data_IF_556211063519
#
_entry.id   IF_556211063519
#
_cell.length_a   1.000
_cell.length_b   1.000
_cell.length_c   1.000
_cell.angle_alpha   90.00
_cell.angle_beta   90.00
_cell.angle_gamma   90.00
#
_symmetry.space_group_name_H-M   'P 1'
#
loop_
_entity.id
_entity.type
_entity.pdbx_description
1 polymer ?
#
# COMPACT_ATOMS: atom_id res chain seq x y z
N UNK A 1 -26.06 -7.65 -18.13
CA UNK A 1 -25.34 -7.02 -18.21
C UNK A 1 -23.77 -7.82 -18.69
N UNK A 2 -23.36 -8.52 -17.35
CA UNK A 2 -22.03 -8.93 -16.95
C UNK A 2 -22.48 -10.61 -17.25
N UNK A 3 -22.25 -11.47 -17.83
CA UNK A 3 -22.39 -12.92 -17.93
C UNK A 3 -21.72 -13.68 -16.70
N UNK A 4 -22.28 -14.69 -16.24
CA UNK A 4 -21.37 -15.85 -15.04
C UNK A 4 -20.49 -16.38 -15.54
N UNK A 5 -20.07 -16.32 -16.71
CA UNK A 5 -18.54 -17.07 -17.04
C UNK A 5 -17.71 -15.89 -16.89
N UNK A 6 -17.45 -14.71 -17.34
CA UNK A 6 -16.47 -13.34 -17.52
C UNK A 6 -16.08 -13.43 -15.79
N UNK A 7 -17.48 -13.33 -14.75
CA UNK A 7 -17.53 -13.10 -13.54
C UNK A 7 -16.62 -14.16 -13.13
N UNK A 8 -16.73 -15.22 -13.30
CA UNK A 8 -15.91 -16.85 -12.81
C UNK A 8 -14.95 -17.04 -12.91
N UNK A 9 -14.50 -16.38 -14.67
CA UNK A 9 -12.78 -16.23 -15.22
C UNK A 9 -12.05 -15.33 -14.24
N UNK A 10 -12.64 -13.92 -14.20
CA UNK A 10 -11.94 -12.93 -13.60
C UNK A 10 -12.81 -12.71 -12.19
N UNK A 11 -12.68 -14.10 -11.05
CA UNK A 11 -12.95 -13.05 -10.04
C UNK A 11 -12.77 -11.75 -9.00
N UNK A 12 -11.46 -11.46 -9.20
CA UNK A 12 -10.97 -9.71 -8.91
C UNK A 12 -11.72 -9.20 -9.61
N UNK A 13 -12.71 -8.84 -10.20
CA UNK A 13 -13.77 -7.97 -10.88
C UNK A 13 -14.89 -7.24 -9.62
N UNK A 14 -15.30 -8.43 -8.69
CA UNK A 14 -16.03 -8.32 -7.58
C UNK A 14 -15.30 -7.75 -6.88
N UNK A 15 -14.07 -7.98 -6.37
CA UNK A 15 -13.34 -7.53 -4.64
C UNK A 15 -12.45 -6.45 -5.08
N UNK A 16 -11.96 -6.15 -6.10
CA UNK A 16 -10.98 -4.77 -6.22
C UNK A 16 -11.27 -4.35 -7.47
N UNK A 17 -10.77 -2.74 -7.71
CA UNK A 17 -10.57 -1.59 -8.53
C UNK A 17 -10.47 -2.05 -9.94
N UNK A 18 -10.64 -3.41 -10.32
CA UNK A 18 -9.67 -4.00 -11.51
C UNK A 18 -10.28 -2.86 -12.49
N UNK A 19 -9.66 -2.35 -13.27
CA UNK A 19 -9.54 -1.39 -14.60
C UNK A 19 -10.34 -2.18 -15.87
N UNK A 20 -11.45 -1.75 -16.79
CA UNK A 20 -11.98 -3.11 -17.47
C UNK A 20 -11.92 -2.17 -18.93
N UNK A 21 -11.86 -2.30 -20.27
CA UNK A 21 -12.40 -2.08 -21.55
C UNK A 21 -13.59 -2.21 -21.30
N UNK A 22 -14.63 -1.58 -21.36
CA UNK A 22 -16.20 -1.56 -21.74
C UNK A 22 -16.51 -1.44 -23.09
N UNK A 23 -16.96 -2.14 -23.54
CA UNK A 23 -17.82 -1.62 -25.17
C UNK A 23 -19.36 -1.58 -24.93
N UNK A 24 -19.90 -0.35 -25.25
CA UNK A 24 -21.23 -0.12 -24.95
C UNK A 24 -21.88 0.44 -26.42
N UNK A 25 -23.40 -0.78 -26.49
CA UNK A 25 -23.76 -0.74 -27.89
C UNK A 25 -25.13 0.14 -27.52
N UNK A 26 -25.67 0.42 -28.42
CA UNK A 26 -26.94 1.42 -27.75
C UNK A 26 -28.05 0.77 -28.94
N UNK A 27 -28.88 -0.08 -28.22
CA UNK A 27 -30.02 -1.02 -29.13
C UNK A 27 -31.52 0.02 -28.25
N UNK A 28 -32.44 0.31 -29.62
CA UNK A 28 -33.31 1.30 -29.49
C UNK A 28 -34.63 0.11 -28.82
N UNK A 29 -35.31 0.75 -27.70
CA UNK A 29 -36.24 -0.33 -27.19
C UNK A 29 -37.30 0.58 -27.25
N UNK A 30 -38.78 0.53 -27.48
CA UNK A 30 -39.43 1.05 -26.53
C UNK A 30 -40.46 1.12 -25.35
N UNK A 31 -39.77 -0.15 -24.71
CA UNK A 31 -40.28 -0.87 -23.49
C UNK A 31 -39.33 0.01 -22.20
N UNK A 32 -40.33 0.69 -22.07
CA UNK A 32 -39.62 1.35 -20.11
C UNK A 32 -38.78 0.66 -19.48
N UNK A 33 -39.59 -0.38 -19.67
CA UNK A 33 -38.38 -1.08 -18.04
C UNK A 33 -37.06 -2.13 -18.69
N UNK A 34 -36.72 -1.75 -20.35
CA UNK A 34 -34.80 -1.99 -20.73
C UNK A 34 -34.26 -1.05 -21.41
N UNK A 35 -33.04 -1.20 -20.66
CA UNK A 35 -31.92 -0.17 -20.81
C UNK A 35 -32.04 -0.23 -22.36
N UNK A 36 -31.85 1.04 -23.21
CA UNK A 36 -31.53 1.25 -24.25
C UNK A 36 -29.68 0.47 -24.46
N UNK A 37 -29.48 1.23 -23.35
CA UNK A 37 -27.36 0.43 -22.61
C UNK A 37 -27.48 -0.80 -23.08
N UNK A 38 -26.45 -1.08 -23.76
CA UNK A 38 -26.06 -3.23 -23.72
C UNK A 38 -24.60 -2.88 -23.84
N UNK A 39 -24.35 -3.67 -22.50
CA UNK A 39 -22.81 -4.05 -22.66
C UNK A 39 -22.22 -5.26 -23.35
N UNK A 40 -21.55 -4.77 -24.22
CA UNK A 40 -20.98 -5.58 -25.36
C UNK A 40 -19.89 -6.59 -25.39
N UNK A 41 -19.12 -5.74 -24.65
CA UNK A 41 -17.80 -6.14 -24.50
C UNK A 41 -17.18 -5.90 -23.05
N UNK A 42 -17.05 -6.70 -22.25
CA UNK A 42 -15.65 -6.46 -21.08
C UNK A 42 -14.67 -6.94 -20.87
N UNK A 43 -13.53 -6.29 -21.13
CA UNK A 43 -12.48 -6.57 -20.95
C UNK A 43 -11.71 -6.14 -20.16
N UNK A 44 -11.29 -7.26 -18.53
CA UNK A 44 -10.36 -6.53 -17.80
C UNK A 44 -9.23 -6.44 -18.38
N UNK A 45 -8.50 -4.92 -17.87
CA UNK A 45 -7.36 -4.83 -18.26
C UNK A 45 -6.62 -5.43 -16.71
N UNK A 46 -6.58 -6.65 -16.99
CA UNK A 46 -5.76 -7.74 -16.51
C UNK A 46 -4.35 -7.96 -16.93
N UNK A 47 -3.71 -7.60 -16.20
CA UNK A 47 -2.18 -8.75 -16.75
C UNK A 47 -2.46 -10.25 -17.39
N UNK A 48 -1.99 -9.88 -18.42
CA UNK A 48 -3.23 -11.62 -19.05
C UNK A 48 -2.18 -12.87 -18.74
N UNK A 49 -0.86 -12.34 -18.96
CA UNK A 49 -0.28 -13.24 -17.95
C UNK A 49 1.53 -12.39 -17.36
N UNK A 50 2.11 -13.07 -16.33
CA UNK A 50 2.51 -12.28 -15.44
C UNK A 50 4.46 -13.22 -15.85
N UNK A 51 5.26 -12.49 -16.37
CA UNK A 51 6.02 -13.74 -16.52
C UNK A 51 7.16 -12.76 -15.68
N UNK A 52 7.62 -13.40 -14.16
CA UNK A 52 8.85 -13.15 -13.44
C UNK A 52 9.77 -12.99 -13.69
N UNK A 53 10.26 -14.40 -14.53
CA UNK A 53 11.44 -14.63 -14.90
C UNK A 53 12.12 -14.17 -16.02
N UNK A 54 11.28 -13.81 -16.88
CA UNK A 54 11.53 -12.57 -18.06
C UNK A 54 11.68 -11.17 -17.94
N UNK A 55 11.00 -10.74 -16.72
CA UNK A 55 11.04 -9.57 -15.86
C UNK A 55 12.66 -9.72 -15.22
N UNK A 56 13.45 -10.81 -14.17
CA UNK A 56 14.07 -10.82 -13.80
C UNK A 56 15.69 -10.44 -14.98
N UNK A 57 15.42 -11.21 -15.77
CA UNK A 57 16.35 -11.75 -17.33
C UNK A 57 16.29 -10.07 -17.83
N UNK A 58 15.57 -9.30 -17.99
CA UNK A 58 15.67 -8.04 -18.79
C UNK A 58 15.95 -7.03 -17.32
N UNK A 59 15.93 -7.15 -16.75
CA UNK A 59 16.58 -6.52 -15.21
C UNK A 59 17.89 -6.29 -15.45
N UNK A 60 18.49 -7.53 -15.91
CA UNK A 60 19.92 -7.85 -16.03
C UNK A 60 20.77 -6.52 -16.95
N UNK A 61 19.81 -6.20 -17.56
CA UNK A 61 20.07 -5.43 -18.66
C UNK A 61 20.49 -3.94 -18.59
N UNK A 62 20.45 -3.54 -17.01
CA UNK A 62 20.14 -2.41 -16.53
C UNK A 62 20.93 -2.21 -15.69
N UNK A 63 22.01 -0.89 -15.70
CA UNK A 63 22.83 -0.58 -14.52
C UNK A 63 21.72 -0.44 -13.03
N UNK A 64 22.02 0.10 -11.69
CA UNK A 64 21.49 0.01 -10.53
C UNK A 64 20.81 1.40 -10.91
N UNK A 65 21.73 2.83 -11.11
CA UNK A 65 21.00 4.15 -11.47
C UNK A 65 19.65 3.79 -12.51
N UNK A 66 20.15 3.39 -13.43
CA UNK A 66 19.13 3.14 -14.38
C UNK A 66 18.18 2.46 -14.30
N UNK A 67 18.04 1.61 -13.34
CA UNK A 67 16.69 0.59 -12.60
C UNK A 67 16.35 1.47 -11.91
N UNK A 68 17.12 2.46 -10.81
CA UNK A 68 16.37 3.18 -9.41
C UNK A 68 15.32 3.95 -10.64
N UNK A 69 16.10 4.54 -11.54
CA UNK A 69 15.08 5.32 -12.63
C UNK A 69 14.13 4.99 -13.01
N UNK A 70 14.33 3.94 -13.64
CA UNK A 70 13.16 3.16 -14.15
C UNK A 70 11.80 3.18 -13.09
N UNK A 71 12.13 2.61 -12.26
CA UNK A 71 11.22 2.39 -10.97
C UNK A 71 10.24 3.36 -10.31
N UNK A 72 11.37 4.52 -10.52
CA UNK A 72 10.99 5.77 -10.09
C UNK A 72 9.82 6.58 -11.14
N UNK A 73 10.19 6.57 -11.69
CA UNK A 73 9.55 6.69 -12.89
C UNK A 73 8.31 6.00 -13.31
N UNK A 74 8.22 4.43 -12.99
CA UNK A 74 7.27 3.52 -13.07
C UNK A 74 5.97 4.31 -11.83
N UNK A 75 6.69 4.98 -10.65
CA UNK A 75 5.27 5.57 -9.69
C UNK A 75 4.97 6.71 -9.98
N UNK A 76 5.55 7.42 -11.34
CA UNK A 76 5.06 8.54 -11.94
C UNK A 76 5.82 9.55 -11.53
N UNK A 77 6.83 9.62 -11.02
CA UNK A 77 8.29 10.58 -10.91
C UNK A 77 9.05 10.74 -11.93
N UNK A 78 9.59 12.01 -11.98
CA UNK A 78 10.63 12.32 -13.42
C UNK A 78 11.59 12.06 -12.41
N UNK A 79 12.65 11.42 -12.74
CA UNK A 79 13.65 10.93 -12.47
C UNK A 79 14.70 11.60 -12.17
N UNK A 80 14.65 12.69 -13.24
CA UNK A 80 15.55 14.02 -13.12
C UNK A 80 15.64 14.85 -12.50
N UNK A 81 14.33 15.25 -11.77
CA UNK A 81 13.94 16.04 -10.58
C UNK A 81 14.16 15.71 -9.06
N UNK A 82 14.92 14.52 -9.02
CA UNK A 82 15.46 13.88 -7.21
C UNK A 82 16.68 13.54 -7.60
N UNK A 83 17.46 13.51 -6.17
CA UNK A 83 18.56 13.39 -6.24
C UNK A 83 18.56 11.95 -6.03
N UNK A 84 19.87 11.08 -5.64
CA UNK A 84 20.06 9.75 -5.43
C UNK A 84 19.15 9.59 -3.87
N UNK A 85 19.38 10.12 -2.77
CA UNK A 85 18.92 10.27 -1.42
C UNK A 85 17.28 10.56 -1.95
N UNK A 86 16.45 11.09 -2.29
CA UNK A 86 15.30 11.27 -2.23
C UNK A 86 14.45 10.43 -3.20
N UNK A 87 15.26 9.80 -4.36
CA UNK A 87 14.73 8.49 -4.90
C UNK A 87 14.67 7.16 -4.47
N UNK A 88 15.75 6.96 -3.27
CA UNK A 88 15.99 5.86 -2.04
C UNK A 88 14.69 5.73 -1.53
N UNK A 89 13.99 6.98 -0.86
CA UNK A 89 13.49 7.55 0.28
C UNK A 89 12.01 6.96 -0.68
N UNK A 90 11.69 7.39 -1.92
CA UNK A 90 10.59 7.05 -2.57
C UNK A 90 10.62 5.34 -3.15
N UNK A 91 11.40 4.58 -3.04
CA UNK A 91 11.65 3.50 -3.54
C UNK A 91 11.39 2.89 -2.00
N UNK A 92 11.79 3.46 -0.80
CA UNK A 92 11.15 2.63 0.72
C UNK A 92 10.10 2.72 1.01
N UNK A 93 8.89 3.48 0.32
CA UNK A 93 7.46 3.36 0.47
C UNK A 93 7.07 1.88 -0.23
N UNK A 94 7.99 1.50 -0.90
CA UNK A 94 7.48 0.27 -2.48
C UNK A 94 7.98 -1.26 -1.47
N UNK A 95 8.90 -1.26 0.12
CA UNK A 95 9.45 -2.05 0.76
C UNK A 95 8.40 -3.08 0.98
N UNK A 96 7.20 -2.66 1.79
CA UNK A 96 5.52 -3.31 2.60
C UNK A 96 5.36 -4.32 1.19
N UNK A 97 5.00 -3.82 0.11
CA UNK A 97 4.29 -4.50 -0.52
C UNK A 97 5.71 -5.55 -1.21
N UNK A 98 7.20 -5.36 -1.10
CA UNK A 98 8.21 -6.32 -1.59
C UNK A 98 8.06 -7.43 -0.42
N UNK A 99 8.35 -7.33 0.64
CA UNK A 99 8.35 -7.46 1.84
C UNK A 99 7.06 -7.94 2.69
N UNK A 100 7.36 -9.37 3.60
CA UNK A 100 6.40 -9.84 4.03
C UNK A 100 6.26 -8.82 5.79
N UNK A 101 5.69 -8.24 6.38
CA UNK A 101 5.35 -7.93 7.80
C UNK A 101 6.49 -6.63 7.71
N UNK A 102 6.91 -5.81 6.81
CA UNK A 102 8.17 -4.91 6.52
C UNK A 102 7.18 -3.30 7.19
N UNK A 103 7.00 -3.24 8.91
CA UNK A 103 6.30 -2.23 8.88
C UNK A 103 6.89 -1.18 9.38
N UNK A 104 6.54 0.38 8.69
CA UNK A 104 7.03 1.41 8.02
C UNK A 104 6.68 2.37 9.04
N UNK A 105 7.09 3.56 9.41
CA UNK A 105 6.16 5.08 9.63
C UNK A 105 6.99 5.73 8.70
N UNK A 106 6.37 6.65 8.32
CA UNK A 106 6.59 8.00 7.82
C UNK A 106 5.98 9.47 8.34
N UNK A 107 6.50 9.96 8.96
CA UNK A 107 5.92 11.55 9.42
C UNK A 107 7.01 12.43 8.85
N UNK A 108 5.98 13.48 8.28
CA UNK A 108 6.49 14.69 7.34
C UNK A 108 5.63 15.51 7.10
N UNK A 109 5.57 17.01 6.63
CA UNK A 109 5.14 17.82 6.32
C UNK A 109 3.56 17.23 5.21
N UNK A 110 2.90 18.00 5.22
CA UNK A 110 1.51 17.83 4.54
C UNK A 110 2.33 17.85 2.59
N UNK A 111 1.67 17.63 1.92
CA UNK A 111 1.63 17.52 0.52
C UNK A 111 3.08 17.08 -0.55
N UNK A 112 3.66 15.72 0.31
CA UNK A 112 4.65 14.81 0.23
C UNK A 112 4.26 14.00 -0.44
N UNK A 113 3.18 13.25 -0.83
CA UNK A 113 2.14 12.55 -1.33
C UNK A 113 2.41 11.15 -0.63
N UNK A 114 2.77 10.97 1.09
CA UNK A 114 2.67 9.89 2.11
C UNK A 114 1.58 8.87 1.97
N UNK A 115 0.08 9.68 1.51
CA UNK A 115 -0.61 8.66 1.40
C UNK A 115 -1.17 7.85 0.18
N UNK A 116 -0.56 8.99 -1.02
CA UNK A 116 -0.90 8.64 -2.32
C UNK A 116 -0.57 7.00 -2.91
N UNK A 117 1.00 6.81 -2.74
CA UNK A 117 1.13 5.50 -2.69
C UNK A 117 0.29 4.15 -2.07
N UNK A 118 0.14 4.41 -0.65
CA UNK A 118 -0.86 3.66 -0.08
C UNK A 118 -2.24 3.09 -0.88
N UNK A 119 -2.46 4.15 -1.49
CA UNK A 119 -4.23 4.11 -1.95
C UNK A 119 -4.20 3.45 -3.28
N UNK A 120 -3.04 4.52 -4.48
CA UNK A 120 -3.31 4.22 -5.51
C UNK A 120 -2.36 3.11 -6.21
N UNK A 121 -1.10 2.90 -5.74
CA UNK A 121 0.14 2.47 -5.90
C UNK A 121 -0.12 0.61 -6.39
N UNK A 122 -0.95 0.00 -5.61
CA UNK A 122 -1.30 -1.38 -5.47
C UNK A 122 -2.48 -1.69 -5.52
N UNK A 123 -3.25 -3.06 -6.38
CA UNK A 123 -4.47 -3.54 -5.67
C UNK A 123 -4.22 -4.35 -4.31
N UNK A 124 -3.04 -4.74 -4.45
CA UNK A 124 -2.84 -5.26 -2.77
C UNK A 124 -2.10 -4.46 -2.04
N UNK A 125 -3.13 -3.02 -1.71
CA UNK A 125 -2.67 -2.32 -0.63
C UNK A 125 -4.08 -1.48 -0.36
N UNK A 126 -4.09 -0.75 1.23
CA UNK A 126 -4.99 -0.62 1.99
C UNK A 126 -4.81 1.07 2.62
N UNK A 127 -5.44 1.83 2.64
CA UNK A 127 -5.20 3.41 3.21
C UNK A 127 -6.70 3.34 3.93
N UNK A 128 -6.23 3.45 5.30
CA UNK A 128 -7.64 3.49 6.34
C UNK A 128 -6.78 4.76 7.30
N UNK A 129 -7.76 6.06 6.78
CA UNK A 129 -7.95 7.31 7.10
C UNK A 129 -9.14 7.71 8.09
N UNK A 130 -8.63 7.92 9.22
CA UNK A 130 -9.78 9.32 10.08
C UNK A 130 -10.78 8.13 10.59
N UNK A 131 -10.68 7.44 11.10
CA UNK A 131 -11.29 7.06 11.92
C UNK A 131 -10.66 5.86 12.79
N UNK A 132 -11.58 5.58 14.26
CA UNK A 132 -10.82 4.42 15.30
C UNK A 132 -11.20 3.19 14.71
N UNK A 133 -9.91 2.66 14.34
CA UNK A 133 -9.55 1.68 13.99
C UNK A 133 -10.14 0.86 14.93
N UNK A 134 -10.93 -0.62 15.13
CA UNK A 134 -10.83 -1.89 16.04
C UNK A 134 -9.98 -2.95 15.68
N UNK A 135 -9.76 -3.67 16.35
CA UNK A 135 -9.46 -4.93 16.39
C UNK A 135 -9.75 -6.20 15.68
N UNK A 136 -11.78 -6.17 15.54
CA UNK A 136 -12.65 -6.97 15.03
C UNK A 136 -12.21 -6.40 13.10
N UNK A 137 -11.91 -5.11 13.11
CA UNK A 137 -11.84 -4.66 11.41
C UNK A 137 -10.60 -4.93 11.18
N UNK A 138 -9.94 -4.82 11.90
CA UNK A 138 -7.94 -5.20 11.69
C UNK A 138 -7.84 -6.70 11.51
N UNK A 139 -8.18 -7.40 12.41
CA UNK A 139 -7.60 -8.86 12.57
C UNK A 139 -8.76 -10.00 12.57
N UNK A 140 -9.39 -10.33 13.38
CA UNK A 140 -10.61 -10.73 13.01
C UNK A 140 -11.63 -10.79 14.35
N UNK A 141 -13.05 -10.86 14.03
CA UNK A 141 -13.69 -10.82 14.73
C UNK A 141 -14.40 -11.93 14.76
N UNK A 142 -13.99 -11.99 16.20
CA UNK A 142 -14.33 -13.19 17.38
C UNK A 142 -15.81 -13.96 17.24
N UNK A 143 -16.91 -13.01 16.89
CA UNK A 143 -18.41 -13.25 17.34
C UNK A 143 -18.56 -14.04 15.57
N UNK A 144 -17.75 -13.23 14.58
CA UNK A 144 -18.34 -13.78 13.22
C UNK A 144 -17.53 -14.41 12.74
N UNK A 145 -16.26 -14.74 12.54
CA UNK A 145 -14.88 -15.32 12.53
C UNK A 145 -14.86 -14.75 11.07
N UNK A 146 -15.31 -13.51 10.97
CA UNK A 146 -14.68 -12.88 9.73
C UNK A 146 -13.09 -12.25 9.60
N UNK A 147 -12.36 -12.64 8.66
CA UNK A 147 -10.94 -11.81 8.69
C UNK A 147 -11.33 -10.66 8.25
N UNK A 148 -9.88 -9.91 9.19
CA UNK A 148 -9.78 -8.38 8.94
C UNK A 148 -8.70 -8.33 8.04
N UNK A 149 -8.56 -7.05 7.96
CA UNK A 149 -7.84 -6.47 6.77
C UNK A 149 -6.35 -7.17 6.78
N UNK A 150 -5.82 -7.23 7.55
CA UNK A 150 -4.22 -7.44 7.76
C UNK A 150 -4.31 -9.24 7.02
N UNK A 151 -5.32 -9.78 6.94
CA UNK A 151 -5.67 -11.25 5.84
C UNK A 151 -6.33 -11.22 4.80
N UNK A 152 -6.11 -10.19 4.04
CA UNK A 152 -6.54 -9.71 2.63
C UNK A 152 -5.65 -9.11 2.05
N UNK A 153 -5.20 -8.36 2.32
CA UNK A 153 -4.20 -7.49 2.44
C UNK A 153 -2.42 -7.68 2.08
N UNK A 154 -1.78 -6.82 1.55
CA UNK A 154 -0.32 -7.21 1.66
C UNK A 154 0.26 -5.93 2.52
N UNK A 155 -0.43 -4.92 2.57
CA UNK A 155 0.16 -3.54 3.08
C UNK A 155 -0.88 -2.78 3.34
N UNK A 156 -0.80 -2.68 4.82
CA UNK A 156 -2.45 -1.75 5.45
C UNK A 156 -1.64 -0.80 6.20
N UNK A 157 -2.09 0.14 5.75
CA UNK A 157 -1.75 1.79 5.90
C UNK A 157 -2.71 2.68 6.46
N UNK A 158 -1.62 3.26 7.47
CA UNK A 158 -3.22 4.14 8.63
C UNK A 158 -2.58 5.44 8.48
N UNK A 159 -3.18 6.27 7.54
CA UNK A 159 -3.36 7.76 7.57
C UNK A 159 -3.33 8.36 8.62
N UNK A 160 -3.32 10.10 9.08
CA UNK A 160 -3.41 10.67 10.21
C UNK A 160 -2.97 10.07 11.22
N UNK A 161 -2.39 9.17 11.08
CA UNK A 161 -1.89 8.32 12.66
C UNK A 161 -1.16 9.37 13.71
N UNK A 162 -0.46 10.17 13.32
CA UNK A 162 0.05 11.55 14.15
C UNK A 162 -1.43 12.16 14.65
N UNK A 163 -1.17 12.62 15.79
CA UNK A 163 -2.02 13.29 16.85
C UNK A 163 -1.75 12.68 18.86
N UNK A 164 -1.37 13.59 19.22
CA UNK A 164 -1.17 13.16 20.57
C UNK A 164 -2.69 12.72 21.61
N UNK A 165 -4.12 13.52 21.10
CA UNK A 165 -5.18 13.50 21.45
C UNK A 165 -5.80 12.32 21.10
N UNK A 166 -5.89 11.53 20.10
CA UNK A 166 -6.09 10.19 19.29
C UNK A 166 -6.55 9.67 20.60
N UNK A 167 -7.65 9.05 20.85
CA UNK A 167 -8.06 7.86 21.46
C UNK A 167 -8.01 7.15 20.73
N UNK A 168 -7.18 5.86 21.23
CA UNK A 168 -6.64 4.68 20.84
C UNK A 168 -7.24 3.55 22.08
N UNK A 169 -7.83 2.39 21.37
CA UNK A 169 -7.49 1.18 22.01
C UNK A 169 -6.67 0.46 22.74
N UNK A 170 -6.23 0.07 23.83
CA UNK A 170 -5.03 -0.18 24.20
C UNK A 170 -4.82 -1.80 23.90
N UNK A 171 -6.39 -2.23 23.82
CA UNK A 171 -6.06 -4.05 23.66
C UNK A 171 -5.79 -3.97 21.36
N UNK A 172 -6.01 -2.62 20.84
CA UNK A 172 -5.37 -2.63 19.62
C UNK A 172 -4.27 -2.72 19.41
N UNK A 173 -3.63 -1.77 20.20
CA UNK A 173 -1.82 -2.04 20.30
C UNK A 173 -1.39 -3.19 20.73
N UNK A 174 -2.18 -3.69 21.90
CA UNK A 174 -1.44 -4.79 22.51
C UNK A 174 -1.57 -6.24 21.50
N UNK A 175 -2.94 -6.28 20.34
CA UNK A 175 -2.65 -7.11 19.24
C UNK A 175 -1.87 -6.60 18.32
N UNK A 176 -1.62 -5.81 17.75
CA UNK A 176 -0.90 -5.41 16.70
C UNK A 176 0.64 -5.75 17.13
N UNK A 177 1.02 -5.63 18.13
CA UNK A 177 1.95 -5.70 18.74
C UNK A 177 2.65 -7.12 18.54
N UNK A 178 1.67 -7.54 18.88
CA UNK A 178 1.98 -9.35 18.94
C UNK A 178 2.03 -9.61 17.21
N UNK A 179 1.50 -9.34 16.82
CA UNK A 179 1.12 -9.36 15.11
C UNK A 179 2.62 -9.07 14.94
N UNK A 180 3.14 -7.87 14.54
CA UNK A 180 4.23 -7.47 14.37
C UNK A 180 5.47 -8.14 14.40
N UNK A 181 5.40 -8.66 16.17
CA UNK A 181 6.38 -9.35 16.26
C UNK A 181 6.41 -10.70 15.48
N UNK A 182 4.95 -11.57 15.19
CA UNK A 182 5.25 -13.01 15.27
C UNK A 182 4.77 -13.21 13.83
N UNK A 183 4.26 -12.67 13.54
CA UNK A 183 3.94 -12.47 11.32
C UNK A 183 2.37 -13.29 11.38
N UNK A 184 1.09 -13.34 13.00
CA UNK A 184 0.05 -14.30 12.94
C UNK A 184 -0.84 -13.49 14.33
N UNK A 185 -1.65 -13.76 13.96
CA UNK A 185 -2.91 -13.36 14.94
C UNK A 185 -3.57 -14.58 15.31
N UNK A 186 -4.28 -15.07 16.72
CA UNK A 186 -5.37 -16.02 17.18
C UNK A 186 -6.47 -15.66 16.54
N UNK A 187 -7.25 -16.66 16.28
CA UNK A 187 -8.93 -16.70 16.21
C UNK A 187 -9.09 -17.67 17.05
N UNK A 188 -9.42 -17.54 17.82
CA UNK A 188 -10.00 -18.24 19.69
C UNK A 188 -8.50 -18.79 19.62
N UNK A 189 -8.60 -20.51 19.54
CA UNK A 189 -7.62 -21.71 19.53
C UNK A 189 -6.83 -21.65 18.53
N UNK A 190 -7.35 -21.17 17.27
CA UNK A 190 -6.30 -21.14 15.86
C UNK A 190 -5.59 -20.02 15.55
N UNK A 191 -4.55 -20.40 15.24
CA UNK A 191 -3.27 -19.00 14.94
C UNK A 191 -3.92 -19.14 13.19
N UNK A 192 -3.71 -17.78 12.71
CA UNK A 192 -3.54 -17.84 11.18
C UNK A 192 -2.40 -16.67 11.19
N UNK A 193 -1.64 -17.44 9.47
CA UNK A 193 -0.47 -16.75 9.06
C UNK A 193 -1.21 -15.48 8.32
N UNK A 194 -0.40 -14.36 9.24
CA UNK A 194 -0.92 -12.97 8.05
C UNK A 194 0.40 -12.36 7.79
N UNK A 195 0.68 -11.87 7.10
CA UNK A 195 2.04 -11.32 6.05
C UNK A 195 1.77 -9.71 5.92
N UNK A 196 0.86 -9.13 6.15
CA UNK A 196 0.12 -7.57 5.96
C UNK A 196 1.51 -7.09 6.36
N UNK A 197 2.43 -6.28 5.87
CA UNK A 197 3.11 -5.40 6.30
C UNK A 197 2.10 -4.02 6.94
N UNK A 198 2.59 -3.03 7.84
CA UNK A 198 2.03 -1.81 8.87
C UNK A 198 2.50 -0.88 8.40
N UNK A 199 1.82 0.27 7.71
CA UNK A 199 2.58 1.56 7.22
C UNK A 199 1.89 2.75 7.92
N UNK A 200 2.71 3.60 8.79
CA UNK A 200 2.19 4.40 9.62
C UNK A 200 2.57 6.01 9.04
N UNK A 201 1.55 6.73 8.56
CA UNK A 201 1.54 7.82 7.86
C UNK A 201 1.20 8.86 8.70
N UNK A 202 1.83 10.06 9.03
CA UNK A 202 1.53 11.50 9.51
C UNK A 202 1.81 12.52 9.52
N UNK A 203 1.04 13.16 10.14
CA UNK A 203 2.34 14.73 9.89
C UNK A 203 3.10 15.29 11.10
N UNK A 204 3.99 16.17 10.80
CA UNK A 204 4.93 16.49 11.85
C UNK A 204 3.91 17.61 12.21
N UNK A 205 4.02 18.28 13.80
CA UNK A 205 3.82 19.88 14.04
C UNK A 205 4.85 20.40 14.04
N UNK A 206 6.06 20.35 14.21
CA UNK A 206 6.92 21.11 14.54
C UNK A 206 8.19 20.57 13.63
N UNK A 207 9.21 21.73 12.96
CA UNK A 207 11.01 21.41 12.60
C UNK A 207 11.41 20.81 13.28
N UNK A 208 11.89 20.04 12.21
CA UNK A 208 12.98 18.95 12.52
C UNK A 208 14.24 19.75 13.90
N UNK A 209 14.79 20.44 13.73
CA UNK A 209 15.17 21.59 14.86
C UNK A 209 14.60 21.44 16.09
N UNK A 210 13.84 22.10 15.96
CA UNK A 210 12.74 22.27 17.27
C UNK A 210 12.54 21.10 17.89
N UNK A 211 12.04 19.99 17.05
CA UNK A 211 11.72 18.11 17.92
C UNK A 211 12.87 17.64 18.20
N UNK A 212 14.20 18.23 17.65
CA UNK A 212 15.28 17.58 18.34
C UNK A 212 16.21 18.11 19.61
N UNK A 213 15.61 19.34 19.49
CA UNK A 213 16.14 20.52 20.94
C UNK A 213 14.82 19.80 22.32
N UNK A 214 13.48 19.92 21.56
CA UNK A 214 12.87 19.71 22.81
C UNK A 214 12.10 18.51 23.00
N UNK A 215 12.09 17.56 22.01
CA UNK A 215 11.49 16.02 22.23
C UNK A 215 12.30 15.16 21.48
N UNK A 216 11.78 14.55 20.60
CA UNK A 216 11.97 13.47 19.72
C UNK A 216 11.48 13.28 18.49
N UNK A 217 11.60 12.46 17.42
CA UNK A 217 11.13 12.45 16.02
C UNK A 217 9.71 11.58 15.94
N UNK A 218 9.11 10.93 16.92
CA UNK A 218 8.29 10.40 17.55
C UNK A 218 7.34 11.24 17.99
N UNK A 219 7.40 11.94 18.55
CA UNK A 219 6.32 12.85 19.86
C UNK A 219 5.21 13.80 19.14
N UNK A 220 5.19 13.54 17.96
CA UNK A 220 3.45 13.43 17.41
C UNK A 220 2.56 11.90 17.53
N UNK A 221 3.22 10.86 17.67
CA UNK A 221 2.85 9.53 18.11
C UNK A 221 1.70 10.19 19.12
N UNK A 222 -0.16 8.91 18.80
CA UNK A 222 -0.20 9.14 20.55
C UNK A 222 0.27 7.93 21.03
N UNK A 223 -0.19 8.91 22.72
CA UNK A 223 0.37 7.97 23.57
C UNK A 223 0.71 6.57 23.69
N UNK A 224 -0.28 5.43 23.53
CA UNK A 224 -0.27 4.23 23.41
C UNK A 224 0.74 3.52 22.36
N UNK A 225 1.08 4.32 21.57
CA UNK A 225 1.56 3.75 20.37
C UNK A 225 3.12 4.14 20.60
N UNK A 226 3.31 5.37 21.39
CA UNK A 226 4.60 6.22 22.38
C UNK A 226 4.97 4.96 23.43
N UNK A 227 5.77 4.33 22.50
CA UNK A 227 5.90 2.59 24.00
C UNK A 227 6.96 1.61 23.12
N UNK A 228 8.20 1.49 23.96
CA UNK A 228 9.12 0.74 23.35
C UNK A 228 8.78 -0.30 22.64
N UNK A 229 8.11 -1.07 22.95
CA UNK A 229 7.77 -2.85 22.41
C UNK A 229 7.15 -2.25 20.98
N UNK A 230 6.28 -1.35 21.12
CA UNK A 230 5.72 -1.11 19.26
C UNK A 230 6.84 -0.09 18.58
N UNK A 231 7.81 0.59 19.20
CA UNK A 231 8.66 0.93 18.28
C UNK A 231 9.47 0.53 17.77
N UNK A 232 10.30 -0.61 18.25
CA UNK A 232 11.11 -1.25 18.07
C UNK A 232 10.29 -2.80 16.87
N UNK A 233 9.22 -2.50 17.04
CA UNK A 233 8.75 -3.23 15.52
C UNK A 233 8.93 -2.57 14.12
N UNK A 234 9.16 -1.46 14.30
CA UNK A 234 8.93 -0.16 13.19
C UNK A 234 10.46 -0.69 12.78
N UNK A 235 10.39 -0.97 11.19
CA UNK A 235 11.59 -1.40 10.56
C UNK A 235 12.80 -0.38 9.95
N UNK A 236 11.98 0.40 9.43
CA UNK A 236 12.17 2.00 8.78
C UNK A 236 11.46 3.05 9.02
N UNK A 237 11.56 4.00 10.09
CA UNK A 237 11.57 5.63 9.70
C UNK A 237 11.86 6.70 8.48
N UNK A 238 10.58 6.71 8.13
CA UNK A 238 10.79 7.37 6.41
C UNK A 238 10.82 9.06 6.88
N UNK A 239 11.73 9.72 7.03
CA UNK A 239 11.79 11.43 6.99
C UNK A 239 10.94 11.90 6.45
N UNK A 240 9.71 12.17 6.32
CA UNK A 240 9.51 12.60 4.86
C UNK A 240 9.41 14.68 5.13
N UNK A 241 10.25 15.02 6.32
CA UNK A 241 10.59 16.48 5.62
C UNK A 241 11.71 16.39 4.59
N UNK A 242 12.75 15.41 4.46
CA UNK A 242 13.59 15.60 3.57
C UNK A 242 12.06 15.05 1.85
N UNK A 243 11.47 15.13 1.84
CA UNK A 243 10.40 14.68 0.63
C UNK A 243 9.99 16.29 0.42
N UNK A 244 10.38 16.54 -0.84
CA UNK A 244 9.57 18.09 -1.35
C UNK A 244 8.35 17.31 -1.53
N UNK A 245 7.76 19.04 -1.54
CA UNK A 245 6.12 19.06 -1.58
C UNK A 245 6.47 18.82 -3.64
N UNK A 246 5.40 17.85 -3.08
CA UNK A 246 4.96 17.24 -4.97
C UNK A 246 4.39 18.52 -5.57
N UNK A 247 5.08 18.62 -6.85
CA UNK A 247 4.20 19.65 -7.68
C UNK A 247 4.25 19.00 -9.20
N UNK A 248 3.20 19.01 -9.72
CA UNK A 248 2.90 19.02 -11.58
C UNK A 248 4.51 18.63 -12.20
N UNK A 249 5.48 19.52 -12.18
CA UNK A 249 6.65 19.48 -12.86
C UNK A 249 7.46 18.19 -12.46
N UNK A 250 7.00 17.44 -11.17
CA UNK A 250 8.26 16.50 -10.72
C UNK A 250 7.37 14.82 -11.53
N UNK A 251 6.21 15.26 -11.92
CA UNK A 251 5.97 14.08 -12.52
C UNK A 251 5.94 13.65 -14.19
N UNK A 252 7.17 12.37 -14.33
CA UNK A 252 7.56 12.05 -15.41
C UNK A 252 6.03 12.19 -16.88
N UNK A 253 6.48 12.16 -18.05
CA UNK A 253 6.04 11.98 -19.12
C UNK A 253 6.60 10.39 -20.08
N UNK A 254 7.60 10.23 -19.61
CA UNK A 254 8.04 8.97 -20.43
C UNK A 254 7.59 7.78 -19.93
N UNK A 255 8.09 6.40 -20.36
CA UNK A 255 8.06 5.35 -20.31
C UNK A 255 8.38 4.83 -18.82
N UNK A 256 7.44 3.97 -18.18
CA UNK A 256 7.38 2.95 -17.14
C UNK A 256 6.77 2.20 -17.32
N UNK A 257 7.31 1.03 -16.14
CA UNK A 257 6.07 -0.06 -15.88
C UNK A 257 4.58 0.29 -15.55
N UNK A 258 3.70 -0.33 -15.74
CA UNK A 258 2.25 -0.25 -15.76
C UNK A 258 2.24 -0.31 -14.11
N UNK A 259 1.80 0.61 -13.34
CA UNK A 259 1.53 0.08 -11.92
C UNK A 259 0.35 -1.51 -11.37
N UNK A 260 0.00 -2.00 -12.26
CA UNK A 260 -0.57 -3.41 -11.36
C UNK A 260 0.65 -4.27 -12.04
N UNK A 261 1.82 -3.97 -13.21
CA UNK A 261 2.65 -4.99 -13.11
C UNK A 261 3.80 -4.77 -12.66
N UNK A 262 3.94 -3.71 -12.26
CA UNK A 262 5.20 -3.43 -10.80
C UNK A 262 4.07 -4.04 -9.38
N UNK A 263 3.29 -3.47 -9.25
CA UNK A 263 2.16 -4.18 -7.94
C UNK A 263 2.89 -5.76 -8.06
N UNK A 264 2.59 -6.56 -9.16
CA UNK A 264 2.47 -8.08 -9.22
C UNK A 264 3.98 -8.44 -8.94
N UNK A 265 4.89 -8.16 -9.71
CA UNK A 265 6.38 -8.37 -9.34
C UNK A 265 6.39 -8.10 -7.97
N UNK A 266 6.58 -6.95 -7.29
CA UNK A 266 6.83 -6.67 -5.68
C UNK A 266 5.86 -7.57 -5.16
N UNK A 267 4.59 -8.04 -5.40
CA UNK A 267 4.00 -9.33 -4.41
C UNK A 267 4.69 -10.88 -5.29
N UNK A 268 5.09 -11.02 -5.98
CA UNK A 268 6.35 -11.99 -5.80
C UNK A 268 7.14 -12.25 -5.40
N UNK A 269 7.72 -11.22 -5.23
CA UNK A 269 8.89 -11.08 -4.00
C UNK A 269 8.85 -11.03 -3.16
N UNK A 270 7.57 -11.11 -2.67
CA UNK A 270 7.61 -11.35 -1.21
C UNK A 270 7.83 -13.05 -0.96
N UNK A 271 7.49 -13.66 -2.57
CA UNK A 271 7.64 -15.23 -1.78
C UNK A 271 9.59 -15.76 -1.53
N UNK A 272 10.57 -14.85 -2.23
CA UNK A 272 11.74 -15.37 -2.36
C UNK A 272 12.77 -14.57 -1.10
N UNK A 273 13.10 -15.82 -0.41
CA UNK A 273 14.09 -15.52 0.90
C UNK A 273 15.52 -15.34 -0.04
N UNK A 274 16.35 -13.93 0.70
CA UNK A 274 17.85 -13.75 0.27
C UNK A 274 18.68 -14.07 1.69
N UNK A 275 18.18 -14.13 2.71
CA UNK A 275 18.51 -14.13 4.02
C UNK A 275 19.68 -15.29 3.94
N UNK A 276 19.91 -16.28 2.95
CA UNK A 276 21.03 -17.41 2.77
C UNK A 276 21.99 -17.09 2.07
N UNK A 277 21.85 -15.71 1.52
CA UNK A 277 22.82 -15.38 0.38
C UNK A 277 24.25 -14.25 1.07
#
# INVERSE_FOLDING_TARGET
LVDSGTVKKHPKLLVGGVWCIADLEYEFTEDKAVSPWVLSTLKPIQLSHFDFDGYVEARKQFTTDEWIDLLVQSIGFNPDMFGKRSKLTQLVRLIPFCERNYNLIELGPKGTGKSHIYSEFSPHGILISGGEVTVPKLFVNNSSGKIGLVGYWDCVAFDEFAGKQKRVDKALVDVMKNYMANKSFSRGVETLGAEASMVFVGNTQHTVPYMLKHSDLFCELPDKFYDSAFLDRIHFYIPGWEIDIIRGEMFSSGYGFVVDYLAEILRSLRNHDYSDR
#
